data_IF_629315761286
#
_entry.id   IF_629315761286
#
_cell.length_a   1.000
_cell.length_b   1.000
_cell.length_c   1.000
_cell.angle_alpha   90.00
_cell.angle_beta   90.00
_cell.angle_gamma   90.00
#
_symmetry.space_group_name_H-M   'P 1'
#
loop_
_entity.id
_entity.type
_entity.pdbx_description
1 polymer ?
#
# COMPACT_ATOMS: atom_id res chain seq x y z
N UNK A 1 -7.91 15.06 -25.84
CA UNK A 1 -6.77 14.73 -25.21
C UNK A 1 -7.21 13.24 -24.29
N UNK A 2 -7.10 12.14 -25.01
CA UNK A 2 -7.43 10.72 -23.90
C UNK A 2 -6.28 11.05 -23.04
N UNK A 3 -7.62 10.99 -21.27
CA UNK A 3 -6.84 10.76 -20.27
C UNK A 3 -6.87 9.82 -19.82
N UNK A 4 -5.92 9.34 -19.22
CA UNK A 4 -6.37 7.63 -18.53
C UNK A 4 -6.32 7.60 -16.88
N UNK A 5 -7.13 7.22 -16.10
CA UNK A 5 -7.35 6.93 -15.02
C UNK A 5 -6.15 5.53 -14.17
N UNK A 6 -5.39 6.82 -13.60
CA UNK A 6 -4.41 5.65 -12.92
C UNK A 6 -5.17 5.02 -11.31
N UNK A 7 -6.16 5.70 -11.32
CA UNK A 7 -6.90 4.84 -9.74
C UNK A 7 -6.95 3.77 -10.98
N UNK A 8 -7.89 3.43 -11.93
CA UNK A 8 -8.25 2.39 -12.53
C UNK A 8 -7.07 0.97 -12.75
N UNK A 9 -5.94 1.69 -13.03
CA UNK A 9 -4.57 1.06 -13.35
C UNK A 9 -4.09 0.72 -11.61
N UNK A 10 -4.36 1.57 -10.85
CA UNK A 10 -3.94 1.03 -9.27
C UNK A 10 -5.03 -0.07 -9.24
N UNK A 11 -6.16 -0.22 -9.25
CA UNK A 11 -7.61 -1.30 -8.67
C UNK A 11 -6.69 -2.02 -9.31
N UNK A 12 -7.01 -2.56 -11.02
CA UNK A 12 -6.16 -3.58 -11.41
C UNK A 12 -5.20 -3.98 -11.08
N UNK A 13 -3.94 -3.49 -11.03
CA UNK A 13 -2.49 -4.09 -10.43
C UNK A 13 -2.58 -4.60 -8.93
N UNK A 14 -3.53 -3.99 -8.09
CA UNK A 14 -3.77 -4.59 -6.63
C UNK A 14 -4.58 -6.21 -6.86
N UNK A 15 -5.88 -6.25 -8.21
CA UNK A 15 -6.96 -7.11 -8.38
C UNK A 15 -5.27 -8.36 -8.63
N UNK A 16 -4.79 -7.94 -9.60
CA UNK A 16 -3.59 -9.19 -10.16
C UNK A 16 -2.47 -9.45 -9.30
N UNK A 17 -2.45 -8.55 -7.99
CA UNK A 17 -1.61 -8.76 -7.27
C UNK A 17 -0.54 -8.03 -7.13
N UNK A 18 -0.14 -7.46 -8.26
CA UNK A 18 1.18 -6.44 -8.57
C UNK A 18 1.19 -5.74 -7.24
N UNK A 19 2.43 -5.20 -6.97
CA UNK A 19 2.50 -4.47 -5.85
C UNK A 19 2.48 -3.00 -6.91
N UNK A 20 1.60 -1.91 -5.75
CA UNK A 20 1.30 -0.72 -6.06
C UNK A 20 0.84 0.11 -5.02
N UNK A 21 1.18 1.45 -5.31
CA UNK A 21 0.42 2.23 -4.25
C UNK A 21 -0.25 3.15 -4.92
N UNK A 22 -1.58 3.74 -4.22
CA UNK A 22 -2.20 4.68 -4.27
C UNK A 22 -1.46 5.46 -5.31
N UNK A 23 -2.25 6.07 -6.93
CA UNK A 23 -1.75 7.46 -7.10
C UNK A 23 -1.40 8.98 -6.85
N UNK A 24 -2.00 9.12 -5.90
CA UNK A 24 -2.18 10.51 -4.97
C UNK A 24 -0.35 10.74 -4.51
N UNK A 25 -0.46 9.15 -3.59
CA UNK A 25 1.19 9.28 -2.98
C UNK A 25 2.47 8.85 -4.02
N UNK A 26 2.22 8.14 -5.25
CA UNK A 26 2.92 8.20 -6.19
C UNK A 26 3.26 9.52 -6.78
N UNK A 27 2.29 10.46 -7.14
CA UNK A 27 2.46 11.65 -7.48
C UNK A 27 3.14 12.22 -6.47
N UNK A 28 2.78 12.30 -5.31
CA UNK A 28 3.25 13.21 -4.13
C UNK A 28 4.99 12.96 -4.17
N UNK A 29 5.49 11.59 -4.20
CA UNK A 29 6.81 11.24 -4.31
C UNK A 29 7.90 11.84 -5.33
N UNK A 30 7.11 11.48 -6.37
CA UNK A 30 7.29 12.09 -7.74
C UNK A 30 7.86 13.67 -7.61
N UNK A 31 6.41 14.23 -6.94
CA UNK A 31 7.32 15.75 -6.44
C UNK A 31 8.35 15.88 -5.70
N UNK A 32 8.54 15.54 -4.79
CA UNK A 32 9.42 14.97 -3.62
C UNK A 32 11.03 14.71 -4.30
N UNK A 33 10.78 14.03 -5.76
CA UNK A 33 12.39 13.38 -5.82
C UNK A 33 12.11 14.89 -7.34
N UNK A 34 11.69 15.53 -6.84
CA UNK A 34 11.50 16.43 -8.42
C UNK A 34 11.32 17.90 -7.73
N UNK A 35 12.54 18.53 -7.91
CA UNK A 35 13.29 19.68 -8.86
C UNK A 35 12.66 18.80 -10.28
N UNK A 36 12.12 18.51 -10.39
CA UNK A 36 11.80 17.83 -12.33
C UNK A 36 12.15 16.62 -12.57
N UNK A 37 13.01 15.84 -11.50
CA UNK A 37 13.88 14.52 -11.29
C UNK A 37 13.18 13.52 -12.58
N UNK A 38 14.10 13.54 -13.24
CA UNK A 38 13.70 11.97 -14.13
C UNK A 38 12.72 12.70 -15.47
N UNK A 39 11.16 12.87 -14.53
CA UNK A 39 10.32 13.26 -14.69
C UNK A 39 9.82 13.81 -15.83
N UNK A 40 10.60 15.34 -15.88
CA UNK A 40 11.04 16.43 -16.70
C UNK A 40 11.65 16.23 -17.95
N UNK A 41 12.90 15.30 -17.39
CA UNK A 41 13.60 15.74 -18.19
C UNK A 41 14.12 14.55 -19.47
N UNK A 42 13.27 13.90 -19.83
CA UNK A 42 13.55 12.94 -20.64
C UNK A 42 11.89 12.58 -21.72
N UNK A 43 10.51 13.15 -21.18
CA UNK A 43 9.54 13.18 -22.84
C UNK A 43 9.35 14.44 -23.29
N UNK A 44 9.52 14.04 -25.17
CA UNK A 44 8.95 15.56 -25.75
C UNK A 44 7.52 15.45 -25.87
N UNK A 45 6.73 14.72 -25.18
CA UNK A 45 5.27 14.78 -24.76
C UNK A 45 4.65 16.33 -24.01
N UNK A 46 3.94 16.61 -24.03
CA UNK A 46 2.81 17.09 -23.07
C UNK A 46 2.12 16.13 -21.76
N UNK A 47 2.93 16.27 -20.50
CA UNK A 47 2.59 15.70 -19.53
C UNK A 47 1.22 16.24 -18.22
N UNK A 48 0.53 16.28 -18.49
CA UNK A 48 -0.49 16.77 -18.01
C UNK A 48 -1.70 15.61 -17.21
N UNK A 49 -2.04 16.37 -15.93
CA UNK A 49 -2.25 15.49 -14.76
C UNK A 49 -3.68 15.98 -14.05
N UNK A 50 -4.85 15.67 -14.26
CA UNK A 50 -5.88 16.12 -13.26
C UNK A 50 -5.74 15.26 -12.00
N UNK A 51 -6.06 16.21 -11.02
CA UNK A 51 -6.37 15.51 -9.75
C UNK A 51 -7.53 16.38 -9.26
N UNK A 52 -8.94 15.80 -9.12
CA UNK A 52 -10.06 16.41 -8.70
C UNK A 52 -10.66 17.82 -9.60
N UNK A 53 -10.42 18.96 -9.63
CA UNK A 53 -10.79 19.91 -10.16
C UNK A 53 -9.71 20.22 -10.73
N UNK A 54 -8.34 19.92 -10.48
CA UNK A 54 -7.17 20.65 -10.67
C UNK A 54 -6.58 20.30 -11.76
N UNK A 55 -6.19 21.26 -12.65
CA UNK A 55 -5.27 20.64 -13.98
C UNK A 55 -3.95 21.25 -14.19
N UNK A 56 -2.79 19.68 -14.00
CA UNK A 56 -1.60 20.50 -13.59
C UNK A 56 -0.79 19.76 -15.00
N UNK A 57 -0.55 20.76 -15.33
CA UNK A 57 0.76 20.89 -16.65
C UNK A 57 2.12 20.64 -16.86
N UNK A 58 2.50 20.52 -15.44
CA UNK A 58 3.94 20.44 -15.35
C UNK A 58 3.68 19.90 -13.75
N UNK A 59 5.18 19.17 -13.48
CA UNK A 59 5.09 18.22 -12.33
C UNK A 59 4.99 19.36 -11.06
N UNK A 60 6.11 20.88 -11.22
CA UNK A 60 6.14 21.17 -10.19
C UNK A 60 5.03 22.09 -9.29
N UNK A 61 3.84 21.57 -10.08
CA UNK A 61 2.08 21.97 -10.16
C UNK A 61 1.47 21.55 -8.77
N UNK A 62 2.35 19.86 -9.03
CA UNK A 62 1.40 19.19 -7.93
C UNK A 62 1.39 20.14 -6.83
N UNK A 63 2.27 20.38 -6.53
CA UNK A 63 2.18 21.08 -5.07
C UNK A 63 0.78 21.76 -4.50
N UNK A 64 0.75 22.40 -5.14
CA UNK A 64 -0.99 23.08 -5.41
C UNK A 64 -1.96 22.33 -5.27
N UNK A 65 -1.84 20.31 -5.93
CA UNK A 65 -2.74 19.69 -5.91
C UNK A 65 -3.55 19.10 -4.67
N UNK A 66 -2.62 19.72 -3.74
CA UNK A 66 -3.64 19.16 -1.83
C UNK A 66 -3.24 17.49 -1.81
N UNK A 67 -1.48 17.30 -2.31
CA UNK A 67 -1.55 15.78 -2.68
C UNK A 67 -1.19 15.01 -0.90
N UNK A 68 -0.63 15.87 -0.05
CA UNK A 68 -0.51 15.98 1.17
C UNK A 68 -1.61 15.05 2.48
N UNK A 69 -2.71 14.43 1.38
CA UNK A 69 -3.84 13.38 2.14
C UNK A 69 -3.11 12.45 2.87
N UNK A 70 -3.05 11.78 3.89
CA UNK A 70 -3.15 10.49 4.36
C UNK A 70 -4.32 9.57 4.34
N UNK A 71 -5.30 10.59 3.47
CA UNK A 71 -6.76 9.75 3.66
C UNK A 71 -6.46 9.67 2.07
N UNK A 72 -6.47 8.70 1.86
CA UNK A 72 -6.08 7.61 0.11
C UNK A 72 -7.84 8.34 -0.62
N UNK A 73 -8.49 8.39 -0.12
CA UNK A 73 -9.76 8.47 -1.19
C UNK A 73 -10.24 10.48 -1.22
N UNK A 74 -9.56 10.81 -1.14
CA UNK A 74 -9.88 12.84 -1.22
C UNK A 74 -10.17 13.10 -2.46
N UNK A 75 -9.27 12.96 -3.60
CA UNK A 75 -9.39 13.43 -4.45
C UNK A 75 -10.63 12.67 -5.76
N UNK A 76 -10.93 11.34 -5.62
CA UNK A 76 -11.58 10.97 -6.46
C UNK A 76 -11.14 9.75 -7.68
N UNK A 77 -10.42 11.52 -8.58
CA UNK A 77 -9.99 10.71 -9.50
C UNK A 77 -8.38 11.62 -10.20
N UNK A 78 -7.65 10.52 -10.91
CA UNK A 78 -6.52 10.64 -10.78
C UNK A 78 -6.47 10.70 -12.59
N UNK A 79 -6.86 11.73 -13.69
CA UNK A 79 -6.42 11.33 -14.64
C UNK A 79 -5.23 12.03 -15.20
N UNK A 80 -4.16 11.16 -16.09
CA UNK A 80 -3.03 11.51 -16.94
C UNK A 80 -3.13 11.13 -18.24
N UNK A 81 -2.01 11.93 -18.82
CA UNK A 81 -1.84 11.49 -20.75
C UNK A 81 -0.99 10.17 -20.35
N UNK A 82 -1.07 9.48 -21.52
CA UNK A 82 -0.79 8.09 -22.26
C UNK A 82 0.91 7.81 -21.32
N UNK A 83 1.90 9.07 -20.53
CA UNK A 83 3.41 8.91 -20.98
C UNK A 83 3.46 8.41 -19.67
N UNK A 84 2.47 9.38 -18.39
CA UNK A 84 2.50 9.29 -17.28
C UNK A 84 1.67 8.26 -16.64
N UNK A 85 0.56 8.00 -17.50
CA UNK A 85 0.09 6.28 -17.03
C UNK A 85 1.04 5.13 -17.00
N UNK A 86 1.54 4.96 -18.24
CA UNK A 86 2.85 4.12 -18.49
C UNK A 86 3.81 4.02 -17.56
N UNK A 87 3.97 5.05 -17.13
CA UNK A 87 5.29 5.00 -16.21
C UNK A 87 4.68 4.30 -14.53
N UNK A 88 3.42 5.25 -14.19
CA UNK A 88 2.68 4.20 -13.37
C UNK A 88 2.42 2.81 -13.48
N UNK A 89 2.10 2.31 -14.50
CA UNK A 89 2.15 0.88 -15.11
C UNK A 89 3.01 0.40 -14.48
N UNK A 90 4.43 0.59 -15.06
CA UNK A 90 5.46 0.02 -14.87
C UNK A 90 6.18 0.10 -13.43
N UNK A 91 6.12 1.00 -12.87
CA UNK A 91 6.03 1.63 -11.55
C UNK A 91 5.85 0.44 -10.22
N UNK A 92 6.88 0.09 -9.31
CA UNK A 92 7.16 -0.95 -8.54
C UNK A 92 7.55 -0.26 -7.33
N UNK A 93 6.67 0.00 -6.23
CA UNK A 93 7.62 0.03 -5.05
C UNK A 93 9.06 -0.61 -4.19
N UNK A 94 9.65 0.10 -3.56
CA UNK A 94 10.56 -0.60 -3.06
C UNK A 94 11.17 0.12 -1.75
N UNK A 95 11.73 -0.83 -0.51
CA UNK A 95 12.30 -0.30 0.66
C UNK A 95 11.12 0.14 1.65
N UNK A 96 10.99 1.32 2.09
CA UNK A 96 9.86 1.79 2.93
C UNK A 96 8.51 1.59 1.91
N UNK A 97 8.34 1.94 0.63
CA UNK A 97 7.51 1.89 -0.34
C UNK A 97 6.49 0.75 -0.41
N UNK A 98 7.25 -0.81 0.22
CA UNK A 98 6.75 -1.51 0.51
C UNK A 98 5.08 -2.18 1.20
N UNK A 99 5.71 -1.21 2.29
CA UNK A 99 4.55 -1.80 3.61
C UNK A 99 3.17 -0.61 3.06
N UNK A 100 3.49 0.29 2.96
CA UNK A 100 2.55 0.93 1.58
C UNK A 100 1.86 0.78 0.49
N UNK A 101 2.83 -0.13 0.30
CA UNK A 101 2.21 -1.08 -1.29
C UNK A 101 1.25 -2.47 -0.99
N UNK A 102 2.28 -3.30 0.32
CA UNK A 102 1.37 -4.33 0.94
C UNK A 102 -0.54 -3.82 1.28
N UNK A 103 -0.33 -2.96 2.19
CA UNK A 103 -1.31 -2.20 2.65
C UNK A 103 -2.37 -2.24 1.69
N UNK A 104 -1.32 -1.10 0.40
CA UNK A 104 -2.71 -0.56 -0.69
C UNK A 104 -2.83 -1.74 -1.43
N UNK A 105 -2.46 -2.62 -1.75
CA UNK A 105 -2.92 -4.09 -2.32
C UNK A 105 -4.23 -4.49 -1.31
N UNK A 106 -4.08 -4.57 -0.20
CA UNK A 106 -5.05 -5.65 0.73
C UNK A 106 -6.22 -4.60 1.06
N UNK A 107 -5.99 -3.32 1.02
CA UNK A 107 -7.68 -2.04 1.03
C UNK A 107 -8.04 -2.50 -0.30
N UNK A 108 -7.43 -2.76 -1.57
CA UNK A 108 -8.18 -2.72 -2.58
C UNK A 108 -9.02 -4.19 -2.69
N UNK A 109 -8.35 -5.07 -2.13
CA UNK A 109 -9.12 -6.37 -1.97
C UNK A 109 -10.10 -6.01 -0.65
N UNK A 110 -10.24 -5.84 0.34
CA UNK A 110 -11.20 -5.07 1.12
C UNK A 110 -11.71 -3.79 1.07
N UNK A 111 -12.65 -3.66 -0.03
CA UNK A 111 -13.46 -2.42 0.21
C UNK A 111 -13.93 -1.81 1.08
N UNK A 112 -14.31 -2.55 1.91
CA UNK A 112 -15.26 -1.79 2.99
C UNK A 112 -14.38 -1.51 3.96
N UNK A 113 -12.68 -1.61 3.97
CA UNK A 113 -11.91 -1.36 5.21
C UNK A 113 -11.46 0.13 4.56
N UNK A 114 -10.72 0.70 5.71
CA UNK A 114 -10.66 1.70 5.76
C UNK A 114 -9.14 1.92 5.99
N UNK A 115 -8.07 2.81 5.30
CA UNK A 115 -6.33 3.13 5.02
C UNK A 115 -6.22 4.02 6.40
N UNK A 116 -4.90 4.28 6.83
CA UNK A 116 -4.34 5.12 7.58
C UNK A 116 -5.76 5.90 8.46
N UNK A 117 -6.50 5.12 9.32
CA UNK A 117 -7.32 5.55 10.07
C UNK A 117 -6.86 6.45 11.31
N UNK A 118 -6.63 7.54 11.63
CA UNK A 118 -5.97 8.43 12.24
C UNK A 118 -6.87 7.95 13.90
N UNK A 119 -5.73 7.92 14.71
CA UNK A 119 -6.05 7.56 16.42
C UNK A 119 -5.33 8.65 17.31
N UNK A 120 -5.42 8.58 18.50
CA UNK A 120 -4.46 9.83 19.42
C UNK A 120 -3.30 9.19 19.55
N UNK A 121 -2.98 7.88 19.31
CA UNK A 121 -0.95 7.39 18.95
C UNK A 121 -0.99 6.93 17.90
N UNK A 122 -1.47 7.18 16.98
CA UNK A 122 -0.63 6.75 15.82
C UNK A 122 -1.77 6.49 14.33
N UNK A 123 -1.55 6.02 13.27
CA UNK A 123 -2.19 5.37 12.01
C UNK A 123 -2.62 4.33 11.90
N UNK A 124 -3.68 3.92 12.31
CA UNK A 124 -4.08 1.94 11.80
C UNK A 124 -3.88 1.67 10.47
N UNK A 125 -3.40 0.94 9.99
CA UNK A 125 -3.00 0.54 8.24
C UNK A 125 -3.98 0.42 7.79
N UNK A 126 -4.87 -0.48 8.35
CA UNK A 126 -5.64 -0.95 7.35
C UNK A 126 -7.54 -1.39 8.60
N UNK A 127 -8.45 -0.79 8.76
CA UNK A 127 -9.26 -0.73 9.72
C UNK A 127 -10.60 -1.68 8.70
N UNK A 128 -10.91 -3.17 8.95
CA UNK A 128 -11.38 -3.56 8.60
C UNK A 128 -12.74 -3.59 9.54
N UNK A 129 -14.31 -3.92 9.05
CA UNK A 129 -15.01 -4.27 9.89
C UNK A 129 -14.97 -5.31 11.15
N UNK A 130 -14.39 -5.84 11.01
CA UNK A 130 -13.94 -7.38 11.66
C UNK A 130 -12.62 -7.31 12.59
N UNK A 131 -11.70 -6.29 12.08
CA UNK A 131 -10.61 -6.17 12.42
C UNK A 131 -9.89 -4.56 12.24
N UNK A 132 -8.70 -4.57 13.39
CA UNK A 132 -7.51 -3.82 12.86
C UNK A 132 -6.66 -5.11 12.72
N UNK A 133 -5.76 -4.01 11.86
CA UNK A 133 -4.16 -4.54 10.95
C UNK A 133 -3.54 -3.88 10.38
N UNK A 134 -2.52 -4.42 11.38
CA UNK A 134 -0.70 -3.27 10.96
C UNK A 134 -0.27 -4.58 10.40
N UNK A 135 0.48 -3.60 9.12
CA UNK A 135 1.39 -4.16 8.03
C UNK A 135 2.68 -4.22 8.36
N UNK A 136 3.71 -5.34 8.32
CA UNK A 136 4.49 -5.33 8.61
C UNK A 136 5.63 -6.24 7.83
N UNK A 137 6.93 -5.93 7.39
CA UNK A 137 8.18 -7.15 6.76
C UNK A 137 8.14 -8.35 8.23
N UNK A 138 8.53 -9.03 7.61
CA UNK A 138 8.39 -10.35 8.90
C UNK A 138 9.34 -9.77 9.83
N UNK A 139 10.63 -9.51 8.90
CA UNK A 139 11.50 -8.96 10.47
C UNK A 139 11.20 -8.01 11.50
N UNK A 140 10.23 -7.33 11.31
CA UNK A 140 9.42 -5.91 12.28
C UNK A 140 9.06 -6.49 12.78
N UNK A 141 8.13 -8.25 13.06
CA UNK A 141 6.73 -8.63 13.38
C UNK A 141 6.35 -7.77 14.39
N UNK A 142 7.73 -7.50 15.45
CA UNK A 142 7.57 -7.01 17.06
C UNK A 142 6.90 -5.64 17.29
N UNK A 143 7.50 -4.97 15.90
CA UNK A 143 6.99 -3.41 15.73
C UNK A 143 5.29 -3.74 15.62
N UNK A 144 4.90 -4.44 14.69
CA UNK A 144 3.70 -4.63 14.33
C UNK A 144 3.13 -4.94 15.53
N UNK A 145 2.89 -5.77 16.05
CA UNK A 145 2.41 -6.69 17.24
C UNK A 145 2.36 -5.39 18.23
N UNK A 146 3.02 -4.39 18.81
CA UNK A 146 3.11 -3.36 19.40
C UNK A 146 2.13 -2.22 18.81
N UNK A 147 2.49 -1.77 17.74
CA UNK A 147 1.30 -0.37 17.21
C UNK A 147 0.18 -1.51 17.38
N UNK A 148 -0.37 -3.02 16.75
CA UNK A 148 -1.58 -3.15 16.97
C UNK A 148 -1.90 -3.23 18.33
N UNK A 149 -1.67 -3.38 19.39
CA UNK A 149 -1.95 -3.70 20.69
C UNK A 149 -2.55 -2.21 20.85
N UNK A 150 -1.65 -1.04 20.98
CA UNK A 150 -1.27 0.57 20.92
C UNK A 150 -2.92 0.97 20.14
N UNK A 151 -3.05 -0.11 18.89
CA UNK A 151 -4.54 0.81 18.19
C UNK A 151 -5.85 0.50 18.83
N UNK A 152 -5.67 -1.03 19.25
CA UNK A 152 -6.88 -1.89 19.51
C UNK A 152 -7.42 -1.49 20.57
N UNK A 153 -6.92 -0.67 21.37
CA UNK A 153 -7.23 0.17 22.19
C UNK A 153 -8.19 1.27 22.36
N UNK A 154 -8.23 1.71 21.12
CA UNK A 154 -9.82 2.41 20.31
C UNK A 154 -10.33 1.25 19.83
N UNK A 155 -10.62 0.02 19.60
CA UNK A 155 -11.41 -0.65 19.05
C UNK A 155 -11.28 -1.89 19.50
N UNK A 156 -12.04 -2.10 21.00
CA UNK A 156 -12.05 -3.14 21.44
C UNK A 156 -12.80 -4.36 21.28
N UNK A 157 -13.43 -4.25 20.08
CA UNK A 157 -14.49 -5.17 19.78
C UNK A 157 -13.75 -6.03 18.53
N UNK A 158 -12.73 -5.45 17.95
CA UNK A 158 -12.04 -5.51 16.70
C UNK A 158 -11.36 -6.64 17.16
N UNK A 159 -11.16 -7.43 16.13
CA UNK A 159 -9.69 -8.76 16.34
C UNK A 159 -9.14 -7.94 15.89
N UNK A 160 -7.55 -8.19 16.29
CA UNK A 160 -5.84 -7.82 16.58
C UNK A 160 -5.50 -8.74 15.40
N UNK A 161 -5.08 -8.09 14.28
CA UNK A 161 -4.21 -9.04 13.18
C UNK A 161 -2.92 -7.64 12.80
N UNK A 162 -1.83 -8.94 12.99
CA UNK A 162 -0.55 -8.52 12.11
C UNK A 162 -0.25 -9.30 10.67
N UNK A 163 -0.10 -8.22 9.64
CA UNK A 163 -0.18 -8.92 8.09
C UNK A 163 1.06 -8.56 8.30
N UNK A 164 2.06 -9.84 7.94
CA UNK A 164 3.39 -10.13 7.51
C UNK A 164 3.78 -10.20 5.90
N UNK A 165 5.16 -9.71 5.56
CA UNK A 165 5.28 -9.92 4.12
C UNK A 165 6.49 -10.16 4.05
N UNK A 166 6.70 -11.09 3.63
CA UNK A 166 8.54 -11.72 3.19
C UNK A 166 9.09 -11.96 1.93
N UNK A 167 10.07 -11.68 1.70
CA UNK A 167 10.79 -11.97 0.06
C UNK A 167 10.72 -13.39 0.03
N UNK A 168 10.44 -13.87 -1.48
CA UNK A 168 10.70 -14.92 -1.98
C UNK A 168 9.56 -16.20 -1.44
N UNK A 169 9.77 -17.14 -2.54
CA UNK A 169 8.75 -18.15 -2.41
C UNK A 169 8.59 -18.99 -1.19
N UNK A 170 9.66 -19.21 -0.25
CA UNK A 170 9.68 -19.89 0.57
C UNK A 170 8.49 -19.78 1.81
N UNK A 171 7.97 -21.19 2.54
CA UNK A 171 7.53 -20.68 3.79
C UNK A 171 8.31 -20.07 4.56
N UNK A 172 8.00 -18.73 5.49
CA UNK A 172 8.67 -18.56 6.81
C UNK A 172 8.45 -19.20 7.65
N UNK A 173 9.53 -19.87 9.06
CA UNK A 173 9.04 -20.15 10.18
C UNK A 173 8.52 -19.08 10.97
N UNK A 174 7.14 -19.18 11.83
CA UNK A 174 6.81 -18.76 12.16
C UNK A 174 5.97 -19.22 13.97
N UNK A 175 6.47 -19.79 14.32
CA UNK A 175 6.90 -20.63 15.50
C UNK A 175 6.47 -20.03 16.76
N UNK A 176 7.54 -19.20 16.91
CA UNK A 176 7.57 -18.37 17.96
C UNK A 176 6.96 -17.24 18.05
N UNK A 177 6.72 -16.34 16.62
CA UNK A 177 5.71 -15.57 16.46
C UNK A 177 4.16 -16.10 16.68
N UNK A 178 3.93 -16.71 16.08
CA UNK A 178 2.67 -17.07 16.76
C UNK A 178 2.64 -17.47 17.72
N UNK A 179 3.35 -18.48 18.75
CA UNK A 179 3.34 -18.66 20.15
C UNK A 179 3.00 -17.07 20.71
N UNK A 180 4.25 -16.18 20.87
CA UNK A 180 3.96 -14.91 21.42
C UNK A 180 3.10 -14.12 21.26
N UNK A 181 2.18 -13.73 19.74
CA UNK A 181 1.15 -13.01 19.52
C UNK A 181 -0.02 -13.85 19.65
N UNK A 182 -0.27 -14.97 20.09
CA UNK A 182 -1.23 -16.08 20.64
C UNK A 182 -0.97 -15.39 22.37
N UNK A 183 -0.53 -15.25 23.09
CA UNK A 183 -0.26 -14.63 24.40
C UNK A 183 -0.98 -13.34 24.30
N UNK A 184 -1.10 -12.37 24.13
CA UNK A 184 -1.66 -11.06 23.34
C UNK A 184 -3.27 -10.98 22.27
N UNK A 185 -3.72 -12.09 22.18
CA UNK A 185 -4.80 -12.39 21.24
C UNK A 185 -4.86 -11.43 19.94
N UNK A 186 -3.73 -11.98 19.24
CA UNK A 186 -3.14 -10.80 17.87
C UNK A 186 -3.32 -12.27 16.91
N UNK A 187 -4.17 -12.35 16.29
CA UNK A 187 -3.93 -13.33 14.73
C UNK A 187 -2.41 -13.03 13.89
N UNK A 188 -2.41 -13.65 12.89
CA UNK A 188 -0.80 -13.60 12.54
C UNK A 188 -1.06 -14.11 10.75
N UNK A 189 -1.41 -13.33 9.83
CA UNK A 189 -1.68 -13.46 8.17
C UNK A 189 -0.19 -13.21 7.86
N UNK A 190 0.35 -13.85 6.77
CA UNK A 190 1.10 -13.40 6.04
C UNK A 190 1.34 -13.84 4.51
N UNK A 191 1.56 -13.35 3.63
CA UNK A 191 1.69 -13.45 2.16
C UNK A 191 3.44 -12.86 2.21
N UNK A 192 3.69 -14.04 0.89
CA UNK A 192 5.56 -13.90 0.18
C UNK A 192 5.10 -12.86 -1.33
N UNK A 193 6.64 -11.99 -1.11
CA UNK A 193 6.77 -11.14 -2.19
C UNK A 193 7.07 -11.67 -3.20
N UNK A 194 7.06 -12.14 -4.38
CA UNK A 194 7.02 -12.88 -5.49
C UNK A 194 7.67 -11.92 -6.52
N UNK A 195 8.52 -12.99 -8.21
CA UNK A 195 8.47 -11.92 -9.35
C UNK A 195 7.44 -11.96 -9.81
N UNK A 196 7.14 -10.75 -10.88
CA UNK A 196 6.74 -10.72 -11.73
C UNK A 196 7.47 -9.88 -13.35
N UNK A 197 7.10 -9.84 -14.33
CA UNK A 197 7.14 -8.74 -15.83
C UNK A 197 7.79 -7.64 -15.04
N UNK A 198 7.16 -6.98 -13.55
CA UNK A 198 7.89 -6.09 -13.15
C UNK A 198 9.25 -5.60 -12.48
N UNK A 199 9.74 -7.41 -12.16
CA UNK A 199 10.50 -7.33 -11.15
C UNK A 199 10.97 -8.14 -10.46
N UNK A 200 11.60 -8.17 -9.57
CA UNK A 200 11.77 -9.63 -8.47
C UNK A 200 10.99 -9.44 -7.49
N UNK A 201 10.58 -8.58 -6.82
CA UNK A 201 9.09 -8.16 -5.69
C UNK A 201 8.34 -7.39 -6.03
N UNK A 202 8.01 -7.94 -7.07
CA UNK A 202 6.84 -6.99 -7.34
C UNK A 202 4.78 -7.67 -7.68
N UNK A 203 5.22 -8.60 -6.81
CA UNK A 203 4.01 -9.46 -6.77
C UNK A 203 3.41 -9.76 -5.04
N UNK A 204 2.72 -9.25 -4.67
CA UNK A 204 1.86 -10.07 -3.38
C UNK A 204 0.91 -11.74 -3.96
N UNK A 205 2.16 -12.51 -3.21
CA UNK A 205 1.67 -13.81 -3.56
C UNK A 205 -0.13 -14.38 -2.90
N UNK A 206 0.07 -15.28 -2.47
CA UNK A 206 -1.07 -15.83 -1.84
C UNK A 206 -1.41 -15.54 -0.36
N UNK A 207 -2.32 -15.56 0.24
CA UNK A 207 -2.44 -15.09 1.58
C UNK A 207 -2.45 -16.05 2.51
N UNK A 208 -1.97 -16.70 3.45
CA UNK A 208 -2.24 -17.66 4.50
C UNK A 208 -2.24 -17.09 5.42
N UNK A 209 -3.14 -17.83 6.35
CA UNK A 209 -3.57 -17.50 7.71
C UNK A 209 -3.24 -18.62 8.77
N UNK A 210 -1.68 -18.10 9.49
CA UNK A 210 -1.30 -18.70 10.46
C UNK A 210 -1.81 -19.55 11.23
N UNK A 211 -3.15 -19.77 11.79
CA UNK A 211 -4.34 -20.47 12.31
C UNK A 211 -4.14 -22.21 11.90
N UNK A 212 -3.86 -21.94 10.53
CA UNK A 212 -4.48 -23.15 9.81
C UNK A 212 -3.07 -24.00 10.07
N UNK A 213 -1.77 -24.04 10.85
CA UNK A 213 -0.39 -24.31 10.31
C UNK A 213 -0.65 -25.35 11.82
N UNK A 214 -1.23 -25.49 12.95
CA UNK A 214 -1.00 -26.35 14.14
C UNK A 214 -1.63 -27.44 13.59
N UNK A 215 -2.13 -27.82 12.44
CA UNK A 215 -2.69 -29.43 12.33
C UNK A 215 -1.68 -30.40 11.69
N UNK A 216 -0.75 -29.99 11.08
CA UNK A 216 0.55 -31.27 10.39
C UNK A 216 1.59 -31.61 11.48
#
# INVERSE_FOLDING_TARGET
>A
MNMIDLYAIHEQKALDGILTIHPARWLYAGRQFGQGGVFDLLSPGTQKIRVGGHLVEHFRQLRDARLDSKVRHKHGYYFATSEIAERYLKYVPRNRGLECAVRDVLSVRNPAGQTEVHTRVGYVDLLLPTAVVEVKSLTNWKHALGQVLAYSNYYPDLRKVIHLYTPGAGRPELTEQLKICATFNVDITYQNLLPSELGPMSRLGQEFDARGIEQT
#
